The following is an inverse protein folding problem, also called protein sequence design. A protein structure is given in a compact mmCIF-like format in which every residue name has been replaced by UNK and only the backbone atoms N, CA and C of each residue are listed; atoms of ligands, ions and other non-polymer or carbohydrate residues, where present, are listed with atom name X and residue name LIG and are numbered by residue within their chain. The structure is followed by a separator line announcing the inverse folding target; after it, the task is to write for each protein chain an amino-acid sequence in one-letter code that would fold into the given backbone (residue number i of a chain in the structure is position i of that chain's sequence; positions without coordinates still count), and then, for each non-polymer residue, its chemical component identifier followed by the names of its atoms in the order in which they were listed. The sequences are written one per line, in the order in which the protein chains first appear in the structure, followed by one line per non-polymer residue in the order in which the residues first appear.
data_IF_023248399952
#
_entry.id   IF_023248399952
#
_cell.length_a   1.000
_cell.length_b   1.000
_cell.length_c   1.000
_cell.angle_alpha   90.00
_cell.angle_beta   90.00
_cell.angle_gamma   90.00
#
_symmetry.space_group_name_H-M   'P 1'
#
loop_
_entity.id
_entity.type
_entity.pdbx_description
1 polymer ?
#
# COMPACT_ATOMS: atom_id res chain seq x y z
N UNK A 1 0.38 11.83 6.21
CA UNK A 1 0.24 10.90 7.25
C UNK A 1 0.75 9.86 7.27
N UNK A 2 2.51 9.33 7.48
CA UNK A 2 2.63 7.51 7.85
C UNK A 2 2.31 6.92 8.42
N UNK A 3 1.63 5.94 8.11
CA UNK A 3 1.45 5.11 9.29
C UNK A 3 3.00 4.12 9.28
N UNK A 4 3.72 4.20 10.62
CA UNK A 4 5.00 3.57 10.35
C UNK A 4 5.26 2.47 10.20
N UNK A 5 4.42 1.61 9.00
CA UNK A 5 5.20 0.96 8.21
C UNK A 5 4.51 1.13 6.46
N UNK A 6 4.20 2.28 6.49
CA UNK A 6 3.77 2.73 5.02
C UNK A 6 3.46 4.14 4.81
N UNK A 7 4.59 4.26 3.94
CA UNK A 7 4.23 5.95 3.14
C UNK A 7 3.77 5.90 1.70
N UNK A 8 2.75 6.97 1.38
CA UNK A 8 2.52 7.31 0.46
C UNK A 8 2.62 8.32 -0.10
N UNK A 9 3.41 8.74 -1.70
CA UNK A 9 3.62 9.78 -1.75
C UNK A 9 3.10 9.59 -3.35
N UNK A 10 2.19 10.78 -3.97
CA UNK A 10 1.83 10.74 -5.32
C UNK A 10 1.22 9.58 -5.95
N UNK A 11 1.15 8.89 -5.29
CA UNK A 11 0.24 7.39 -5.84
C UNK A 11 1.53 6.29 -5.62
N UNK A 12 2.66 6.76 -5.20
CA UNK A 12 3.52 5.22 -4.55
C UNK A 12 3.15 5.27 -3.14
N UNK A 13 3.20 3.87 -3.19
CA UNK A 13 2.88 3.14 -1.98
C UNK A 13 4.35 2.73 -1.20
N UNK A 14 4.70 2.60 -0.44
CA UNK A 14 6.04 2.55 0.25
C UNK A 14 6.16 1.22 1.23
N UNK A 15 6.60 0.61 1.55
CA UNK A 15 7.04 -0.24 3.38
C UNK A 15 7.93 0.58 3.34
N UNK A 16 8.04 1.28 5.11
CA UNK A 16 9.22 1.61 5.43
C UNK A 16 10.33 0.71 5.17
N UNK A 17 10.12 -0.31 5.82
CA UNK A 17 11.23 -1.60 5.97
C UNK A 17 11.60 -1.96 4.91
N UNK A 18 11.56 -1.81 3.53
CA UNK A 18 11.06 -2.73 2.16
C UNK A 18 10.01 -4.36 2.22
N UNK A 19 9.49 -4.45 3.20
CA UNK A 19 9.26 -5.61 3.03
C UNK A 19 8.17 -5.62 1.55
N UNK A 20 7.60 -6.55 1.30
CA UNK A 20 6.79 -6.63 -0.24
C UNK A 20 5.91 -6.28 0.42
N UNK A 21 4.77 -5.72 -0.86
CA UNK A 21 3.44 -4.82 -0.29
C UNK A 21 2.61 -5.23 -1.34
N UNK A 22 1.20 -5.59 -0.87
CA UNK A 22 -0.27 -6.03 -1.37
C UNK A 22 -1.13 -5.14 -1.32
N UNK A 23 -1.41 -4.67 -2.67
CA UNK A 23 -2.90 -3.65 -2.56
C UNK A 23 -4.11 -4.51 -3.04
N UNK A 24 -5.00 -3.96 -2.20
CA UNK A 24 -6.74 -3.99 -2.39
C UNK A 24 -7.42 -3.37 -2.29
N UNK A 25 -8.20 -3.34 -3.38
CA UNK A 25 -9.65 -2.73 -3.80
C UNK A 25 -10.40 -2.93 -2.44
N UNK A 26 -11.82 -1.97 -2.72
CA UNK A 26 -12.52 -2.04 -1.01
C UNK A 26 -13.18 -3.76 -1.13
N UNK A 27 -13.13 -4.28 -2.11
CA UNK A 27 -14.13 -5.76 -2.63
C UNK A 27 -13.12 -6.46 -2.21
N UNK A 28 -12.08 -6.24 -1.82
CA UNK A 28 -10.98 -7.26 -0.72
C UNK A 28 -10.05 -7.86 -2.27
N UNK A 29 -10.31 -7.67 -3.42
CA UNK A 29 -9.02 -8.14 -4.67
C UNK A 29 -7.80 -7.44 -4.66
N UNK A 30 -6.75 -8.16 -4.78
CA UNK A 30 -5.48 -7.80 -5.24
C UNK A 30 -5.64 -6.94 -6.91
N UNK A 31 -5.17 -5.39 -6.59
CA UNK A 31 -4.83 -4.85 -7.38
C UNK A 31 -3.63 -4.77 -7.99
N UNK A 32 -2.60 -4.53 -7.10
CA UNK A 32 -1.46 -4.58 -7.26
C UNK A 32 -0.02 -4.96 -6.49
N UNK A 33 0.63 -5.45 -6.76
CA UNK A 33 1.74 -5.79 -5.98
C UNK A 33 2.92 -5.59 -6.07
N UNK A 34 4.32 -5.23 -5.13
CA UNK A 34 5.54 -4.48 -5.06
C UNK A 34 6.49 -5.06 -4.22
N UNK A 35 7.78 -4.70 -4.58
CA UNK A 35 8.90 -5.39 -3.75
C UNK A 35 9.46 -3.82 -3.15
N UNK A 36 8.95 -4.04 -1.72
CA UNK A 36 9.10 -2.50 -1.31
C UNK A 36 8.45 -1.47 -1.44
N UNK A 37 7.67 -1.03 -2.84
CA UNK A 37 7.28 -0.53 -3.30
C UNK A 37 6.17 -0.89 -4.38
N UNK A 38 4.90 -0.08 -4.84
CA UNK A 38 3.99 0.07 -5.87
C UNK A 38 3.48 1.32 -6.26
N UNK A 39 3.38 1.55 -7.35
CA UNK A 39 2.35 3.27 -8.25
C UNK A 39 0.98 2.18 -8.20
N UNK A 40 0.11 3.32 -7.85
CA UNK A 40 -1.16 2.70 -8.15
C UNK A 40 -1.99 4.20 -8.76
N UNK A 41 -3.39 4.23 -9.15
CA UNK A 41 -3.74 5.28 -9.17
C UNK A 41 -4.69 5.71 -8.08
N UNK A 42 -4.84 7.27 -7.94
CA UNK A 42 -5.63 7.71 -7.21
C UNK A 42 -7.15 6.44 -6.82
N UNK A 43 -7.02 6.83 -5.52
CA UNK A 43 -8.50 6.31 -4.96
C UNK A 43 -7.77 5.12 -3.79
N UNK A 44 -9.18 4.49 -2.65
CA UNK A 44 -9.23 3.93 -1.34
C UNK A 44 -8.55 2.66 -2.00
N UNK A 45 -7.43 2.30 -0.72
CA UNK A 45 -6.71 0.51 -0.92
C UNK A 45 -6.40 0.13 0.56
N UNK A 46 -6.71 -0.92 0.51
CA UNK A 46 -6.10 -1.59 1.92
C UNK A 46 -4.42 -2.27 1.79
N UNK A 47 -4.03 -1.76 2.30
CA UNK A 47 -2.52 -2.08 1.74
C UNK A 47 -1.85 -3.11 2.91
N UNK A 48 -1.27 -4.26 2.57
CA UNK A 48 -0.66 -4.95 2.90
C UNK A 48 0.57 -5.62 2.78
N UNK A 49 1.33 -5.62 4.38
CA UNK A 49 2.90 -5.64 4.55
C UNK A 49 3.26 -7.28 4.59
N UNK A 50 3.93 -7.80 3.70
CA UNK A 50 4.23 -9.31 4.60
C UNK A 50 4.63 -9.71 5.74
N UNK A 51 4.67 -8.18 6.99
CA UNK A 51 5.15 -8.32 8.15
C UNK A 51 3.44 -8.74 8.84
N UNK A 52 2.33 -8.64 8.19
CA UNK A 52 0.98 -8.91 8.70
C UNK A 52 0.76 -7.64 8.85
N UNK A 53 0.84 -6.38 8.69
CA UNK A 53 0.43 -4.60 8.85
C UNK A 53 -0.50 -4.59 7.68
N UNK A 54 -1.78 -4.11 8.02
CA UNK A 54 -2.84 -3.74 6.90
C UNK A 54 -2.74 -2.34 7.17
N UNK A 55 -2.93 -1.91 6.27
CA UNK A 55 -3.26 0.20 6.45
C UNK A 55 -4.52 0.37 5.45
N UNK A 56 -5.44 0.70 5.30
CA UNK A 56 -6.52 1.72 4.65
C UNK A 56 -5.93 2.97 4.33
N UNK A 57 -5.95 3.51 3.39
CA UNK A 57 -4.69 4.36 2.93
C UNK A 57 -5.92 5.31 1.65
N UNK A 58 -5.61 6.49 1.09
CA UNK A 58 -6.78 6.93 0.35
C UNK A 58 -5.41 7.92 -0.63
N UNK A 59 -5.32 7.30 -1.79
CA UNK A 59 -4.42 8.08 -2.66
C UNK A 59 -4.99 9.40 -3.66
N UNK A 60 -4.33 10.60 -3.18
CA UNK A 60 -5.08 11.89 -4.13
C UNK A 60 -3.82 12.54 -5.60
#
# INVERSE_FOLDING_TARGET
KANGAISVNGGRIEAVNGDPVSVFDLTGRIVANGQGSVNVPKGIYVVRTQGGKSVKISVK
#
